data_IF_838488085431
#
_entry.id   IF_838488085431
#
_cell.length_a   1.000
_cell.length_b   1.000
_cell.length_c   1.000
_cell.angle_alpha   90.00
_cell.angle_beta   90.00
_cell.angle_gamma   90.00
#
_symmetry.space_group_name_H-M   'P 1'
#
loop_
_entity.id
_entity.type
_entity.pdbx_description
1 polymer ?
#
# COMPACT_ATOMS: atom_id res chain seq x y z
N UNK A 1 11.42 54.80 6.15
CA UNK A 1 11.10 54.80 7.51
C UNK A 1 9.62 53.91 7.81
N UNK A 2 9.66 52.54 7.35
CA UNK A 2 8.66 51.60 7.75
C UNK A 2 9.27 50.36 8.99
N UNK A 3 9.24 50.36 9.72
CA UNK A 3 9.57 48.98 10.07
C UNK A 3 8.12 48.03 10.40
N UNK A 4 8.43 47.10 10.22
CA UNK A 4 7.35 45.54 10.53
C UNK A 4 8.21 44.39 10.81
N UNK A 5 8.89 44.06 11.41
CA UNK A 5 9.50 42.93 11.82
C UNK A 5 8.45 41.67 11.72
N UNK A 6 8.76 40.84 10.56
CA UNK A 6 7.31 39.47 10.18
C UNK A 6 8.11 38.97 9.80
N UNK A 7 9.43 38.40 9.48
CA UNK A 7 10.47 37.34 9.19
C UNK A 7 11.40 35.95 10.31
N UNK A 8 10.80 36.55 11.45
CA UNK A 8 11.86 35.49 12.32
C UNK A 8 10.83 34.72 13.12
N UNK A 9 9.46 34.35 12.44
CA UNK A 9 8.50 33.19 12.47
C UNK A 9 8.21 32.12 12.00
N UNK A 10 9.05 32.05 10.84
CA UNK A 10 8.93 31.01 9.63
C UNK A 10 10.17 29.82 9.68
N UNK A 11 10.71 30.34 10.58
CA UNK A 11 12.62 29.71 10.47
C UNK A 11 12.68 28.71 11.90
N UNK A 12 11.60 29.03 12.44
CA UNK A 12 11.78 28.05 13.64
C UNK A 12 10.99 26.93 13.71
N UNK A 13 10.49 26.47 12.49
CA UNK A 13 9.34 25.07 12.57
C UNK A 13 10.37 24.29 12.21
N UNK A 14 11.51 24.76 11.35
CA UNK A 14 12.79 23.75 11.05
C UNK A 14 13.75 23.00 11.89
N UNK A 15 13.74 23.28 13.07
CA UNK A 15 14.59 23.16 13.83
C UNK A 15 14.22 23.09 15.19
N UNK A 16 13.81 21.53 15.24
CA UNK A 16 13.23 20.62 16.29
C UNK A 16 13.60 19.47 16.33
N UNK A 17 14.27 18.75 16.12
CA UNK A 17 15.24 17.43 16.75
C UNK A 17 14.68 16.74 16.19
N UNK A 18 15.47 15.52 15.33
CA UNK A 18 16.86 14.83 16.46
C UNK A 18 17.64 14.23 15.08
N UNK A 19 18.81 14.22 15.63
CA UNK A 19 19.38 13.36 15.01
C UNK A 19 19.58 12.26 15.71
N UNK A 20 19.21 11.38 14.63
CA UNK A 20 19.39 9.57 15.15
C UNK A 20 20.26 9.04 14.43
N UNK A 21 21.48 8.59 15.23
CA UNK A 21 22.46 7.86 14.53
C UNK A 21 21.60 6.07 14.20
N UNK A 22 20.53 5.77 14.17
CA UNK A 22 19.86 4.73 13.59
C UNK A 22 20.01 4.20 12.20
N UNK A 23 20.84 4.76 11.61
CA UNK A 23 20.46 4.16 10.03
C UNK A 23 21.68 2.86 9.54
N UNK A 24 21.72 2.24 10.50
CA UNK A 24 22.47 1.40 10.55
C UNK A 24 22.23 0.05 10.96
N UNK A 25 20.68 -0.35 10.92
CA UNK A 25 19.93 -1.39 11.08
C UNK A 25 19.45 -2.34 9.44
N UNK A 26 19.58 -3.31 9.90
CA UNK A 26 19.06 -4.06 8.59
C UNK A 26 17.50 -4.25 9.19
N UNK A 27 16.56 -3.15 8.14
CA UNK A 27 15.23 -2.89 8.25
C UNK A 27 14.81 -3.86 7.21
N UNK A 28 13.93 -5.02 8.06
CA UNK A 28 13.08 -5.73 6.73
C UNK A 28 11.95 -5.24 6.71
N UNK A 29 11.31 -5.06 5.58
CA UNK A 29 9.99 -4.50 5.41
C UNK A 29 9.20 -5.39 5.12
N UNK A 30 7.99 -5.87 5.48
CA UNK A 30 6.84 -6.52 4.84
C UNK A 30 5.75 -6.22 4.82
N UNK A 31 4.91 -5.51 3.59
CA UNK A 31 4.26 -5.45 3.65
C UNK A 31 2.28 -6.07 3.42
N UNK A 32 1.89 -5.40 4.12
CA UNK A 32 0.50 -6.43 4.70
C UNK A 32 -0.81 -6.00 3.34
N UNK A 33 -1.32 -7.25 2.78
CA UNK A 33 -2.23 -7.39 1.91
C UNK A 33 -3.50 -8.23 2.61
N UNK A 34 -4.48 -7.35 2.30
CA UNK A 34 -5.84 -7.89 2.61
C UNK A 34 -5.92 -9.09 2.22
N UNK A 35 -5.62 -9.44 0.88
CA UNK A 35 -5.53 -10.83 0.56
C UNK A 35 -5.08 -11.68 1.30
N UNK A 36 -3.89 -11.80 1.52
CA UNK A 36 -3.07 -13.12 2.10
C UNK A 36 -3.36 -13.20 3.85
N UNK A 37 -2.73 -14.70 3.89
CA UNK A 37 -3.67 -15.02 5.12
C UNK A 37 -2.45 -14.41 6.27
N UNK A 38 -3.10 -14.13 7.63
CA UNK A 38 -2.39 -13.63 8.91
C UNK A 38 -0.96 -14.54 8.87
N UNK A 39 -1.53 -16.15 9.21
CA UNK A 39 -0.37 -17.38 9.81
C UNK A 39 0.94 -16.55 8.81
N UNK A 40 1.09 -16.07 7.44
CA UNK A 40 1.85 -16.24 6.23
C UNK A 40 3.12 -15.11 7.05
N UNK A 41 2.31 -14.08 7.74
CA UNK A 41 2.96 -12.79 7.77
C UNK A 41 3.74 -13.22 9.04
N UNK A 42 3.56 -13.67 10.45
CA UNK A 42 3.49 -14.32 11.56
C UNK A 42 5.26 -15.15 11.27
N UNK A 43 4.57 -16.17 10.52
CA UNK A 43 5.97 -16.92 10.17
C UNK A 43 6.93 -15.73 9.65
N UNK A 44 6.94 -15.34 8.92
CA UNK A 44 8.13 -14.75 8.24
C UNK A 44 8.68 -13.79 9.33
N UNK A 45 7.73 -12.79 10.20
CA UNK A 45 8.22 -12.43 11.22
C UNK A 45 9.09 -13.06 12.05
N UNK A 46 8.51 -14.27 12.39
CA UNK A 46 9.28 -14.88 13.86
C UNK A 46 10.47 -15.38 13.07
N UNK A 47 10.72 -16.05 11.79
CA UNK A 47 11.73 -16.46 11.04
C UNK A 47 12.69 -15.33 11.52
N UNK A 48 12.76 -13.95 11.22
CA UNK A 48 13.46 -13.10 10.88
C UNK A 48 14.50 -12.81 12.56
N UNK A 49 13.10 -13.18 13.06
CA UNK A 49 13.53 -12.77 15.07
C UNK A 49 14.35 -13.75 15.49
N UNK A 50 14.15 -15.15 14.90
CA UNK A 50 14.67 -16.30 15.27
C UNK A 50 16.35 -16.65 14.83
N UNK A 51 16.21 -15.98 13.74
CA UNK A 51 17.49 -16.63 12.76
C UNK A 51 18.67 -15.92 13.58
N UNK A 52 19.21 -16.52 14.15
CA UNK A 52 20.57 -16.70 14.71
C UNK A 52 22.08 -15.95 13.87
N UNK A 53 21.92 -16.32 12.65
CA UNK A 53 22.55 -15.32 11.72
C UNK A 53 22.41 -13.36 11.90
N UNK A 54 20.92 -13.67 12.73
CA UNK A 54 20.70 -11.96 12.55
C UNK A 54 20.53 -11.65 14.29
N UNK A 55 21.74 -11.87 15.16
CA UNK A 55 21.92 -11.60 16.67
C UNK A 55 23.47 -11.26 16.00
N UNK A 56 23.93 -10.19 14.70
CA UNK A 56 24.63 -9.34 15.58
C UNK A 56 24.55 -8.11 16.45
N UNK A 57 25.08 -7.35 17.00
CA UNK A 57 25.43 -6.27 17.72
C UNK A 57 24.39 -5.05 16.67
N UNK A 58 23.65 -5.39 15.61
CA UNK A 58 22.69 -4.12 15.43
C UNK A 58 21.29 -4.96 15.53
N UNK A 59 20.78 -4.58 15.85
CA UNK A 59 19.07 -4.92 16.71
C UNK A 59 18.27 -4.81 15.21
N UNK A 60 17.48 -5.78 15.28
CA UNK A 60 16.91 -6.38 13.47
C UNK A 60 15.77 -5.45 14.02
N UNK A 61 14.99 -4.70 12.82
CA UNK A 61 14.18 -3.96 12.50
C UNK A 61 13.38 -4.41 11.65
N UNK A 62 11.91 -5.08 12.31
CA UNK A 62 10.72 -5.26 11.03
C UNK A 62 9.75 -4.55 10.95
N UNK A 63 9.79 -3.76 9.67
CA UNK A 63 8.69 -2.69 9.41
C UNK A 63 7.50 -3.18 8.72
N UNK A 64 6.52 -3.48 9.56
CA UNK A 64 4.95 -3.73 9.03
C UNK A 64 4.29 -2.47 8.49
N UNK A 65 4.05 -2.72 7.37
CA UNK A 65 2.88 -1.19 6.70
C UNK A 65 1.95 -1.65 6.13
N UNK A 66 0.59 -1.58 6.73
CA UNK A 66 -0.80 -1.64 5.81
C UNK A 66 -1.47 -0.56 5.40
N UNK A 67 -2.36 -0.71 4.59
CA UNK A 67 -2.79 0.81 4.34
C UNK A 67 -3.83 0.24 4.04
N UNK A 68 -5.15 1.47 4.28
CA UNK A 68 -6.63 1.16 4.43
C UNK A 68 -7.02 0.36 4.97
N UNK A 69 -7.54 -0.83 4.40
CA UNK A 69 -8.47 -1.85 5.34
C UNK A 69 -7.53 -3.09 5.26
N UNK A 70 -6.27 -2.88 4.89
CA UNK A 70 -5.30 -3.92 5.61
C UNK A 70 -4.59 -3.25 6.78
N UNK A 71 -4.51 -1.90 7.70
CA UNK A 71 -4.33 -1.68 8.97
C UNK A 71 -4.61 -2.54 9.94
N UNK A 72 -5.95 -2.70 9.98
CA UNK A 72 -6.70 -3.83 11.31
C UNK A 72 -6.00 -5.06 11.25
N UNK A 73 -6.02 -5.45 9.80
CA UNK A 73 -4.45 -6.38 9.83
C UNK A 73 -3.62 -6.62 10.38
N UNK A 74 -2.40 -5.62 10.04
CA UNK A 74 -1.01 -5.07 10.19
C UNK A 74 -1.30 -5.28 12.12
N UNK A 75 -2.38 -4.17 12.57
CA UNK A 75 -2.80 -4.76 13.70
C UNK A 75 -2.56 -5.71 14.68
N UNK A 76 -3.34 -6.54 14.10
CA UNK A 76 -3.71 -8.27 14.77
C UNK A 76 -2.20 -8.79 14.17
N UNK A 77 -1.78 -8.80 13.10
CA UNK A 77 -0.43 -9.38 13.09
C UNK A 77 0.42 -9.57 14.11
N UNK A 78 0.82 -7.86 14.22
CA UNK A 78 1.90 -7.44 15.59
C UNK A 78 1.70 -7.84 16.81
N UNK A 79 0.93 -7.89 17.17
CA UNK A 79 0.08 -8.50 18.44
C UNK A 79 -0.09 -10.06 18.44
N UNK A 80 0.17 -10.73 17.48
CA UNK A 80 -0.02 -11.87 17.56
C UNK A 80 1.78 -12.06 17.85
N UNK A 81 2.45 -11.66 16.71
CA UNK A 81 4.11 -11.78 16.84
C UNK A 81 4.29 -11.49 18.20
N UNK A 82 4.00 -10.68 19.02
CA UNK A 82 4.47 -10.04 20.29
C UNK A 82 3.88 -11.19 21.33
N UNK A 83 3.04 -11.57 21.00
CA UNK A 83 2.51 -12.28 21.68
C UNK A 83 3.17 -13.72 21.71
N UNK A 84 3.87 -13.93 20.95
CA UNK A 84 4.56 -15.41 20.77
C UNK A 84 6.18 -15.26 20.92
N UNK A 85 6.68 -14.18 21.68
CA UNK A 85 7.68 -13.63 21.76
C UNK A 85 7.89 -13.27 23.06
N UNK A 86 6.91 -13.42 23.70
CA UNK A 86 7.08 -13.08 25.30
C UNK A 86 6.27 -11.83 25.50
N UNK A 87 6.38 -10.38 24.63
CA UNK A 87 6.26 -9.41 24.67
C UNK A 87 7.41 -8.49 24.90
N UNK A 88 8.64 -9.47 24.78
CA UNK A 88 9.81 -8.86 24.47
C UNK A 88 10.24 -8.06 23.38
N UNK A 89 9.09 -7.51 22.60
CA UNK A 89 9.59 -6.64 21.53
C UNK A 89 9.03 -5.30 21.55
N UNK A 90 9.98 -4.16 21.54
CA UNK A 90 9.89 -2.60 21.11
C UNK A 90 9.30 -2.30 20.17
N UNK A 91 8.24 -1.21 20.04
CA UNK A 91 7.47 -0.88 18.86
C UNK A 91 7.48 0.54 18.83
N UNK A 92 7.52 1.00 17.32
CA UNK A 92 7.43 2.21 17.10
C UNK A 92 6.57 2.13 16.16
N UNK A 93 5.19 3.00 16.55
CA UNK A 93 4.23 3.56 15.45
C UNK A 93 4.22 4.56 14.55
N UNK A 94 4.30 4.78 13.46
CA UNK A 94 3.93 6.02 12.70
C UNK A 94 2.64 5.93 11.84
N UNK A 95 2.31 6.78 11.67
CA UNK A 95 0.74 7.39 11.00
C UNK A 95 0.93 7.79 10.01
N UNK A 96 0.64 7.99 8.33
CA UNK A 96 1.25 8.89 7.44
C UNK A 96 -0.28 8.42 6.49
N UNK A 97 0.15 9.14 5.47
CA UNK A 97 -1.38 9.16 4.64
C UNK A 97 0.09 8.83 3.24
N UNK A 98 -0.42 7.95 2.32
CA UNK A 98 0.16 7.95 0.90
C UNK A 98 -0.91 8.91 0.11
N UNK A 99 -0.56 9.42 -0.61
CA UNK A 99 -1.32 10.52 -2.02
C UNK A 99 -1.17 9.45 -3.12
N UNK A 100 -2.19 8.90 -3.64
CA UNK A 100 -2.48 8.24 -4.80
C UNK A 100 -2.49 8.96 -6.25
N UNK A 101 -1.14 8.98 -6.76
CA UNK A 101 -1.86 9.42 -7.73
C UNK A 101 -2.45 8.44 -8.66
N UNK A 102 -3.48 8.64 -9.33
CA UNK A 102 -4.30 7.86 -10.54
C UNK A 102 -3.55 8.81 -11.70
N UNK A 103 -2.84 7.78 -12.33
CA UNK A 103 -2.37 8.21 -13.99
C UNK A 103 -4.00 8.17 -14.71
N UNK A 104 -4.73 8.73 -15.14
CA UNK A 104 -6.13 8.89 -15.89
C UNK A 104 -5.61 8.73 -17.55
N UNK A 105 -5.06 8.12 -17.80
CA UNK A 105 -4.44 8.06 -19.34
C UNK A 105 -5.41 7.03 -19.87
N UNK A 106 -6.34 8.25 -20.71
CA UNK A 106 -7.72 7.49 -21.65
C UNK A 106 -7.82 6.63 -22.41
N UNK A 107 -8.38 5.55 -22.93
CA UNK A 107 -9.32 5.96 -24.16
C UNK A 107 -10.84 6.06 -24.84
N UNK A 108 -11.80 6.44 -24.97
CA UNK A 108 -12.89 7.05 -25.22
C UNK A 108 -12.09 5.99 -26.84
N UNK A 109 -13.20 4.92 -26.57
CA UNK A 109 -13.51 4.00 -27.96
C UNK A 109 -14.59 3.56 -28.00
N UNK A 110 -15.53 3.78 -27.99
CA UNK A 110 -17.76 2.84 -28.74
C UNK A 110 -17.12 2.81 -29.92
N UNK A 111 -16.48 1.61 -29.96
CA UNK A 111 -16.70 0.46 -30.90
C UNK A 111 -17.54 0.29 -31.03
N UNK A 112 -19.04 0.37 -31.53
CA UNK A 112 -19.86 -0.24 -31.71
C UNK A 112 -20.00 -1.75 -32.53
N UNK A 113 -20.32 -2.99 -31.49
CA UNK A 113 -20.32 -4.02 -32.56
C UNK A 113 -21.54 -3.85 -31.90
N UNK A 114 -22.54 -4.10 -33.21
CA UNK A 114 -23.70 -4.65 -33.44
C UNK A 114 -23.86 -5.59 -34.38
N UNK A 115 -24.51 -6.92 -34.61
CA UNK A 115 -24.38 -7.46 -35.18
C UNK A 115 -25.28 -7.77 -36.20
N UNK A 116 -24.87 -8.60 -37.20
CA UNK A 116 -25.51 -8.64 -38.32
C UNK A 116 -26.86 -9.70 -38.45
N UNK A 117 -28.04 -8.81 -38.17
CA UNK A 117 -29.55 -9.46 -38.70
C UNK A 117 -29.62 -10.16 -39.89
N UNK A 118 -30.05 -11.56 -39.93
CA UNK A 118 -29.99 -11.99 -40.89
C UNK A 118 -31.79 -12.12 -41.38
N UNK A 119 -32.46 -10.76 -41.84
CA UNK A 119 -33.93 -11.23 -41.91
C UNK A 119 -33.85 -11.94 -43.27
N UNK A 120 -34.10 -13.64 -42.99
CA UNK A 120 -35.35 -13.91 -43.99
C UNK A 120 -37.08 -13.63 -43.72
N UNK A 121 -37.67 -13.18 -44.58
CA UNK A 121 -38.70 -13.44 -44.81
C UNK A 121 -39.50 -12.62 -46.51
N UNK A 122 -39.56 -14.05 -47.61
CA UNK A 122 -41.00 -13.95 -48.44
C UNK A 122 -41.67 -13.46 -48.97
N UNK A 123 -41.26 -13.48 -50.06
CA UNK A 123 -42.57 -13.54 -50.94
C UNK A 123 -43.61 -12.19 -51.07
N UNK A 124 -43.53 -11.87 -52.66
CA UNK A 124 -44.88 -11.31 -53.11
C UNK A 124 -43.95 -11.75 -55.00
N UNK A 125 -45.18 -12.50 -55.66
CA UNK A 125 -45.15 -12.80 -56.67
C UNK A 125 -45.55 -11.54 -57.28
N UNK A 126 -45.01 -11.52 -59.00
CA UNK A 126 -45.77 -10.55 -59.97
C UNK A 126 -45.53 -11.46 -61.16
N UNK A 127 -46.41 -12.36 -61.80
CA UNK A 127 -46.27 -13.02 -63.00
C UNK A 127 -46.71 -12.13 -63.78
N UNK A 128 -46.03 -11.74 -65.09
CA UNK A 128 -46.54 -11.79 -66.52
C UNK A 128 -45.20 -11.60 -67.45
N UNK A 129 -45.23 -12.64 -68.28
CA UNK A 129 -45.43 -13.53 -69.64
C UNK A 129 -45.01 -12.31 -70.88
N UNK A 130 -44.77 -13.05 -71.83
CA UNK A 130 -44.75 -12.86 -73.32
C UNK A 130 -43.32 -11.63 -73.94
#
# INVERSE_FOLDING_TARGET
MLSSDTDLAQDSILQQKTENPLNIQPKKFIRIVQSSKIKKYVEIALSIFQDKSSFTPENVVVVLSGKGPAINKTITIVEIIKRKLNGSLHQYTQIGRDSLTQDEEKKDNDEMILDHEDHKEHDMQVQKIL
#
